data_IF_562643162723
#
_entry.id   IF_562643162723
#
_cell.length_a   1.000
_cell.length_b   1.000
_cell.length_c   1.000
_cell.angle_alpha   90.00
_cell.angle_beta   90.00
_cell.angle_gamma   90.00
#
_symmetry.space_group_name_H-M   'P 1'
#
loop_
_entity.id
_entity.type
_entity.pdbx_description
1 polymer ?
#
# COMPACT_ATOMS: atom_id res chain seq x y z
N UNK A 1 19.08 -1.90 -5.68
CA UNK A 1 18.92 -0.57 -4.61
C UNK A 1 17.20 -0.51 -4.70
N UNK A 2 16.33 -0.59 -5.48
CA UNK A 2 14.88 -0.24 -5.68
C UNK A 2 13.82 -1.83 -5.14
N UNK A 3 14.67 -2.86 -5.81
CA UNK A 3 14.51 -3.89 -5.25
C UNK A 3 14.32 -4.86 -4.11
N UNK A 4 15.63 -4.12 -3.44
CA UNK A 4 15.87 -4.30 -2.56
C UNK A 4 14.75 -3.44 -1.46
N UNK A 5 14.51 -2.18 -1.53
CA UNK A 5 13.66 -1.61 -0.29
C UNK A 5 12.04 -2.39 -0.71
N UNK A 6 11.81 -2.86 -1.80
CA UNK A 6 10.46 -3.62 -1.77
C UNK A 6 10.79 -5.02 -1.39
N UNK A 7 12.01 -5.75 -0.99
CA UNK A 7 11.55 -6.66 -0.01
C UNK A 7 11.42 -6.12 1.26
N UNK A 8 12.59 -5.42 1.48
CA UNK A 8 12.34 -4.86 2.93
C UNK A 8 11.26 -4.37 3.52
N UNK A 9 10.33 -3.86 2.28
CA UNK A 9 8.71 -3.53 2.94
C UNK A 9 8.01 -4.74 3.19
N UNK A 10 8.35 -5.90 2.40
CA UNK A 10 7.48 -6.97 2.77
C UNK A 10 7.71 -7.76 4.25
N UNK A 11 9.30 -7.74 4.24
CA UNK A 11 9.75 -7.97 5.65
C UNK A 11 9.30 -7.55 6.67
N UNK A 12 9.11 -6.31 6.99
CA UNK A 12 8.83 -5.27 7.78
C UNK A 12 7.49 -4.73 7.82
N UNK A 13 6.76 -5.43 7.00
CA UNK A 13 5.46 -5.06 7.04
C UNK A 13 4.52 -5.39 8.70
N UNK A 14 3.81 -4.57 8.94
CA UNK A 14 3.02 -4.45 9.75
C UNK A 14 1.96 -5.87 9.53
N UNK A 15 1.30 -6.83 10.17
CA UNK A 15 0.59 -7.45 9.73
C UNK A 15 -0.98 -6.89 9.72
N UNK A 16 -1.87 -7.01 8.71
CA UNK A 16 -2.57 -6.10 8.43
C UNK A 16 -3.88 -6.45 9.26
N UNK A 17 -3.77 -7.44 10.08
CA UNK A 17 -4.68 -7.72 10.72
C UNK A 17 -4.74 -7.21 12.19
N UNK A 18 -3.64 -6.77 12.37
CA UNK A 18 -2.92 -6.12 13.99
C UNK A 18 -3.11 -4.78 13.14
N UNK A 19 -2.66 -3.60 12.33
CA UNK A 19 -2.88 -2.85 12.03
C UNK A 19 -4.40 -2.40 12.10
N UNK A 20 -5.34 -3.05 11.81
CA UNK A 20 -6.79 -2.75 11.89
C UNK A 20 -7.15 -2.85 13.32
N UNK A 21 -6.43 -2.81 14.46
CA UNK A 21 -6.78 -3.45 15.27
C UNK A 21 -6.22 -2.63 16.27
N UNK A 22 -5.02 -1.84 16.31
CA UNK A 22 -4.47 -1.37 17.11
C UNK A 22 -4.49 0.03 17.15
N UNK A 23 -5.32 0.70 16.56
CA UNK A 23 -5.74 2.31 17.07
C UNK A 23 -5.18 3.15 16.46
N UNK A 24 -4.09 2.77 15.28
CA UNK A 24 -3.29 3.80 14.73
C UNK A 24 -3.82 3.80 13.03
N UNK A 25 -3.70 4.90 12.25
CA UNK A 25 -4.00 5.19 11.10
C UNK A 25 -3.06 4.10 10.24
N UNK A 26 -3.75 4.01 9.23
CA UNK A 26 -3.04 2.84 8.20
C UNK A 26 -2.35 3.23 7.04
N UNK A 27 -0.90 2.93 6.62
CA UNK A 27 -0.68 3.12 5.11
C UNK A 27 -0.68 2.06 4.74
N UNK A 28 -1.41 1.96 3.80
CA UNK A 28 -1.23 0.19 3.23
C UNK A 28 -1.08 0.36 1.47
N UNK A 29 0.04 -0.42 1.32
CA UNK A 29 0.72 -0.33 -0.35
C UNK A 29 0.73 -1.57 -0.80
N UNK A 30 -0.18 -1.74 -1.91
CA UNK A 30 0.00 -2.89 -2.78
C UNK A 30 1.26 -3.10 -4.02
N UNK A 31 1.57 -3.83 -4.05
CA UNK A 31 3.10 -4.13 -4.63
C UNK A 31 3.30 -5.19 -5.28
N UNK A 32 4.32 -5.36 -6.17
CA UNK A 32 5.37 -6.03 -6.47
C UNK A 32 6.44 -6.05 -7.18
N UNK A 33 7.54 -7.14 -6.73
CA UNK A 33 8.65 -6.56 -7.18
C UNK A 33 9.11 -6.46 -8.35
N UNK A 34 8.43 -6.90 -9.66
CA UNK A 34 8.49 -6.69 -10.89
C UNK A 34 7.81 -5.33 -11.50
N UNK A 35 7.48 -4.63 -10.68
CA UNK A 35 6.87 -3.27 -10.97
C UNK A 35 7.88 -1.90 -10.97
N UNK A 36 7.71 -1.85 -12.27
CA UNK A 36 8.95 -0.54 -12.46
C UNK A 36 8.16 0.36 -11.42
N UNK A 37 6.89 0.93 -11.56
CA UNK A 37 6.37 2.11 -11.08
C UNK A 37 6.62 1.83 -9.56
N UNK A 38 6.18 0.88 -8.84
CA UNK A 38 7.06 0.91 -7.56
C UNK A 38 8.49 0.76 -7.22
N UNK A 39 9.17 0.28 -7.51
CA UNK A 39 10.41 0.67 -7.63
C UNK A 39 11.09 1.99 -7.92
N UNK A 40 10.30 2.41 -8.68
CA UNK A 40 10.48 4.19 -8.39
C UNK A 40 10.40 4.79 -7.67
N UNK A 41 9.12 4.28 -6.76
CA UNK A 41 8.19 5.12 -5.63
C UNK A 41 9.13 4.52 -4.22
N UNK A 42 9.69 3.45 -4.54
CA UNK A 42 10.52 2.63 -2.92
C UNK A 42 10.97 3.84 -2.41
N UNK A 43 11.89 4.70 -2.84
CA UNK A 43 13.06 5.44 -1.44
C UNK A 43 12.10 6.37 -1.04
N UNK A 44 10.91 6.87 -1.81
CA UNK A 44 10.26 8.18 -1.38
C UNK A 44 9.16 7.49 -0.04
N UNK A 45 8.82 6.02 -0.47
CA UNK A 45 8.01 5.23 0.73
C UNK A 45 8.64 5.27 1.89
N UNK A 46 10.26 4.67 1.15
CA UNK A 46 10.65 4.28 2.90
C UNK A 46 11.16 5.65 3.72
N UNK A 47 11.36 6.69 2.86
CA UNK A 47 11.52 7.95 3.73
C UNK A 47 10.14 8.46 5.12
N UNK A 48 8.87 8.28 3.66
CA UNK A 48 7.77 8.58 4.62
C UNK A 48 7.54 7.57 6.05
N UNK A 49 8.14 5.87 5.58
CA UNK A 49 8.07 4.76 6.25
C UNK A 49 8.81 5.45 7.85
N UNK A 50 10.14 5.92 7.29
CA UNK A 50 11.04 6.11 8.00
C UNK A 50 10.70 7.48 9.29
N UNK A 51 9.69 8.17 8.46
CA UNK A 51 9.34 9.53 9.40
C UNK A 51 7.87 9.39 10.16
N UNK A 52 7.26 8.17 9.70
CA UNK A 52 5.99 8.24 10.48
C UNK A 52 5.47 7.00 11.16
N UNK A 53 6.60 6.06 11.11
CA UNK A 53 6.58 4.68 11.37
C UNK A 53 6.22 4.18 12.94
N UNK A 54 6.48 5.51 13.57
CA UNK A 54 5.82 5.23 15.40
C UNK A 54 4.80 5.86 15.52
N UNK A 55 3.59 6.45 14.57
CA UNK A 55 2.65 6.59 14.36
C UNK A 55 1.86 5.97 13.42
N UNK A 56 1.80 5.89 12.55
CA UNK A 56 1.09 4.98 11.53
C UNK A 56 1.87 3.44 11.62
N UNK A 57 1.02 2.80 11.12
CA UNK A 57 1.21 1.30 10.56
C UNK A 57 1.35 0.87 9.02
N UNK A 58 2.52 1.07 8.92
CA UNK A 58 3.06 0.48 7.27
C UNK A 58 2.86 -0.85 6.68
N UNK A 59 1.61 -1.18 6.00
CA UNK A 59 1.42 -2.47 5.77
C UNK A 59 1.64 -2.65 3.98
N UNK A 60 2.85 -3.61 3.60
CA UNK A 60 2.74 -3.51 2.43
C UNK A 60 2.60 -5.37 2.15
N UNK A 61 1.71 -5.09 0.62
CA UNK A 61 1.14 -6.28 0.66
C UNK A 61 1.78 -6.77 -0.81
N UNK A 62 2.43 -7.74 -0.77
CA UNK A 62 2.59 -8.11 -2.46
C UNK A 62 1.60 -8.45 -3.15
N UNK A 63 1.32 -8.02 -3.97
CA UNK A 63 0.36 -9.22 -5.09
C UNK A 63 0.32 -10.27 -5.60
N UNK A 64 1.86 -10.46 -5.51
CA UNK A 64 2.08 -12.12 -6.01
C UNK A 64 2.22 -12.89 -4.60
N UNK A 65 1.78 -12.86 -3.59
CA UNK A 65 1.66 -13.63 -2.29
C UNK A 65 -0.10 -13.58 -2.37
N UNK A 66 -0.21 -15.21 -2.65
CA UNK A 66 -1.54 -15.41 -2.74
C UNK A 66 -2.50 -15.22 -0.79
N UNK A 67 -1.78 -15.25 -0.32
CA UNK A 67 -2.35 -14.70 1.25
C UNK A 67 -2.50 -13.49 1.57
N UNK A 68 -2.94 -12.96 0.33
CA UNK A 68 -3.26 -11.27 0.74
C UNK A 68 -4.45 -11.29 -1.06
N UNK A 69 -4.89 -12.32 -1.31
CA UNK A 69 -5.96 -12.33 -2.27
C UNK A 69 -7.29 -11.85 -2.04
N UNK A 70 -7.36 -11.70 -0.70
CA UNK A 70 -8.73 -11.32 0.04
C UNK A 70 -8.62 -9.53 0.17
N UNK A 71 -7.63 -9.41 0.26
CA UNK A 71 -7.32 -7.66 0.25
C UNK A 71 -7.77 -7.51 -0.79
N UNK A 72 -6.74 -7.80 -1.87
CA UNK A 72 -6.61 -7.38 -3.45
C UNK A 72 -8.32 -7.21 -4.09
N UNK A 73 -8.89 -7.97 -3.52
CA UNK A 73 -10.67 -8.18 -3.83
C UNK A 73 -11.53 -6.99 -2.86
N UNK A 74 -10.84 -7.10 -1.62
CA UNK A 74 -11.56 -6.15 -1.08
C UNK A 74 -11.57 -4.88 -1.24
N UNK A 75 -10.24 -4.34 -2.04
CA UNK A 75 -10.06 -2.60 -1.83
C UNK A 75 -9.40 -2.20 -3.44
N UNK A 76 -10.20 -3.80 -4.28
CA UNK A 76 -10.25 -3.57 -5.85
C UNK A 76 -8.95 -2.84 -6.79
N UNK A 77 -8.10 -3.59 -6.07
CA UNK A 77 -6.75 -3.39 -6.55
C UNK A 77 -6.52 -3.88 -8.00
N UNK A 78 -6.21 -3.01 -8.78
CA UNK A 78 -6.44 -3.73 -10.21
C UNK A 78 -5.02 -2.76 -10.76
N UNK A 79 -4.21 -1.94 -10.55
CA UNK A 79 -2.70 -1.37 -10.88
C UNK A 79 -2.06 -0.94 -9.81
N UNK A 80 -0.98 -1.19 -9.81
CA UNK A 80 0.06 -1.04 -8.77
C UNK A 80 1.24 -0.19 -9.47
N UNK A 81 1.60 0.77 -8.03
CA UNK A 81 1.05 0.69 -6.65
C UNK A 81 -0.12 1.37 -6.54
N UNK A 82 -1.04 0.90 -5.38
CA UNK A 82 -1.86 1.22 -4.97
C UNK A 82 -1.70 1.33 -3.48
N UNK A 83 -1.77 2.79 -2.88
CA UNK A 83 -1.84 2.60 -1.34
C UNK A 83 -3.30 3.43 -0.81
N UNK A 84 -3.76 2.73 -0.09
CA UNK A 84 -4.73 3.07 0.95
C UNK A 84 -4.33 3.75 2.25
N UNK A 85 -4.91 5.02 2.65
CA UNK A 85 -5.22 5.06 3.48
C UNK A 85 -6.36 5.70 4.67
N UNK A 86 -5.83 4.58 5.67
CA UNK A 86 -6.66 4.54 6.64
C UNK A 86 -6.79 5.44 8.02
N UNK A 87 -8.02 6.19 8.29
CA UNK A 87 -8.00 6.17 9.77
C UNK A 87 -7.50 5.19 10.68
N UNK A 88 -7.44 6.08 12.06
CA UNK A 88 -7.46 5.00 13.44
C UNK A 88 -8.39 4.17 13.54
N UNK A 89 -9.33 4.25 13.45
CA UNK A 89 -11.31 4.00 13.34
C UNK A 89 -10.76 2.59 12.03
N UNK A 90 -10.02 2.69 11.07
CA UNK A 90 -10.21 1.61 9.69
C UNK A 90 -10.92 2.34 8.96
N UNK A 91 -11.25 3.34 8.93
CA UNK A 91 -12.21 3.90 7.85
C UNK A 91 -11.11 3.67 6.66
N UNK A 92 -11.21 3.98 5.58
CA UNK A 92 -10.63 4.10 4.01
C UNK A 92 -10.90 5.65 3.74
N UNK A 93 -9.66 6.69 3.84
CA UNK A 93 -9.78 7.86 3.28
C UNK A 93 -9.70 8.28 1.95
N UNK A 94 -8.65 7.62 1.68
CA UNK A 94 -7.36 8.05 0.58
C UNK A 94 -7.51 6.84 -0.24
N UNK A 95 -7.93 6.46 -1.93
CA UNK A 95 -6.88 5.53 -2.33
C UNK A 95 -5.85 6.46 -3.47
N UNK A 96 -4.60 5.89 -3.17
CA UNK A 96 -3.34 6.33 -4.54
C UNK A 96 -3.33 5.26 -5.47
N UNK A 97 -3.45 5.57 -6.91
CA UNK A 97 -3.07 4.11 -7.49
C UNK A 97 -2.09 5.07 -8.65
N UNK A 98 -0.98 4.17 -9.30
CA UNK A 98 0.19 4.62 -9.52
C UNK A 98 1.46 5.22 -8.99
N UNK A 99 2.06 5.94 -9.52
CA UNK A 99 3.25 7.06 -9.07
C UNK A 99 2.36 8.29 -8.37
N UNK A 100 2.65 8.64 -7.51
CA UNK A 100 2.29 9.95 -6.73
C UNK A 100 3.44 11.04 -6.22
N UNK A 101 2.96 12.12 -6.56
CA UNK A 101 3.70 13.58 -5.52
C UNK A 101 3.67 13.36 -4.19
N UNK A 102 4.74 12.96 -3.46
CA UNK A 102 5.42 12.70 -2.31
C UNK A 102 4.43 14.20 -1.39
N UNK A 103 4.24 15.27 -2.20
CA UNK A 103 3.52 16.34 -1.10
C UNK A 103 1.79 15.65 -0.83
N UNK A 104 1.45 15.46 -1.69
CA UNK A 104 0.17 14.77 -1.99
C UNK A 104 -0.11 13.68 -0.47
N UNK A 105 0.44 13.28 -1.16
CA UNK A 105 0.57 11.66 -0.05
C UNK A 105 0.71 12.07 1.88
N UNK A 106 2.12 13.39 1.67
CA UNK A 106 2.13 13.38 3.31
C UNK A 106 0.58 14.62 3.45
N UNK A 107 0.50 15.21 2.81
CA UNK A 107 -0.80 16.04 3.45
C UNK A 107 -1.90 14.66 3.91
N UNK A 108 -1.92 13.84 2.96
CA UNK A 108 -2.52 13.23 2.81
C UNK A 108 -2.96 12.41 4.57
N UNK A 109 -1.81 12.46 4.72
CA UNK A 109 -1.13 11.68 5.95
C UNK A 109 -1.40 12.50 7.04
N UNK A 110 -1.46 13.30 6.55
CA UNK A 110 -1.59 14.47 8.14
C UNK A 110 -3.01 14.69 8.58
N UNK A 111 -3.65 14.57 7.51
CA UNK A 111 -5.10 14.45 7.92
C UNK A 111 -5.97 13.32 8.16
N UNK A 112 -4.71 12.45 8.39
CA UNK A 112 -5.24 10.99 8.70
C UNK A 112 -6.16 11.29 10.25
N UNK A 113 -5.07 12.64 10.76
CA UNK A 113 -5.92 12.38 12.41
C UNK A 113 -6.73 13.66 12.24
N UNK A 114 -7.76 14.03 11.43
CA UNK A 114 -8.50 14.59 11.60
C UNK A 114 -9.97 14.41 12.15
N UNK A 115 -10.40 14.61 12.66
CA UNK A 115 -11.80 14.49 13.06
C UNK A 115 -12.63 14.92 12.47
N UNK A 116 -12.91 14.44 11.30
CA UNK A 116 -13.64 15.41 10.16
C UNK A 116 -14.63 14.35 9.30
N UNK A 117 -15.54 14.39 8.90
CA UNK A 117 -16.45 13.03 8.31
C UNK A 117 -15.79 12.52 7.32
N UNK A 118 -15.17 11.13 7.21
CA UNK A 118 -14.75 10.25 6.69
C UNK A 118 -15.68 10.19 5.00
N UNK A 119 -14.71 10.65 3.90
CA UNK A 119 -15.05 10.38 2.76
C UNK A 119 -13.38 9.80 2.07
N UNK A 120 -14.21 9.17 1.12
CA UNK A 120 -13.32 8.27 0.39
C UNK A 120 -12.38 9.26 -1.17
N UNK A 121 -11.46 9.69 -1.30
CA UNK A 121 -10.86 10.36 -2.34
C UNK A 121 -10.13 9.24 -3.56
N UNK A 122 -10.06 9.27 -4.30
CA UNK A 122 -9.09 8.21 -5.61
C UNK A 122 -8.72 8.75 -6.24
N UNK A 123 -7.19 8.34 -6.37
CA UNK A 123 -6.22 9.89 -7.16
C UNK A 123 -5.50 8.93 -7.76
N UNK A 124 -5.72 8.90 -9.39
CA UNK A 124 -4.86 8.20 -10.19
C UNK A 124 -3.71 8.82 -10.98
N UNK A 125 -2.94 8.09 -11.35
CA UNK A 125 -1.48 8.26 -11.92
C UNK A 125 -0.94 7.20 -12.85
N UNK A 126 -0.27 7.11 -13.17
CA UNK A 126 0.83 6.08 -13.86
C UNK A 126 0.82 4.83 -12.84
N UNK A 127 0.48 3.61 -13.68
CA UNK A 127 0.16 2.78 -12.75
C UNK A 127 0.52 1.18 -13.53
N UNK A 128 0.95 -0.13 -12.96
CA UNK A 128 1.36 -0.81 -13.84
C UNK A 128 0.08 -2.08 -13.47
N UNK A 129 -0.64 -2.70 -14.53
CA UNK A 129 -1.92 -3.36 -14.55
C UNK A 129 -1.66 -4.52 -13.76
N UNK A 130 -1.85 -5.11 -12.72
CA UNK A 130 -2.24 -6.46 -12.48
C UNK A 130 -3.25 -7.39 -13.45
N UNK A 131 -2.01 -8.21 -14.18
CA UNK A 131 -2.58 -9.16 -15.02
C UNK A 131 -3.27 -10.83 -14.49
N UNK A 132 -3.79 -11.02 -14.53
CA UNK A 132 -5.07 -12.63 -13.84
C UNK A 132 -4.17 -13.23 -15.13
N UNK A 133 -3.52 -14.03 -14.25
CA UNK A 133 -2.99 -15.57 -14.87
C UNK A 133 -3.94 -16.39 -15.03
N UNK A 134 -5.18 -16.48 -16.04
CA UNK A 134 -6.20 -17.35 -16.75
C UNK A 134 -5.83 -18.75 -16.71
N UNK A 135 -4.31 -19.05 -16.81
CA UNK A 135 -4.38 -20.26 -16.85
C UNK A 135 -3.91 -21.04 -15.84
N UNK A 136 -3.68 -20.38 -14.51
CA UNK A 136 -3.19 -20.60 -13.77
C UNK A 136 -1.88 -21.54 -13.32
N UNK A 137 -1.13 -21.43 -14.65
CA UNK A 137 0.16 -22.26 -14.64
C UNK A 137 1.22 -21.78 -13.84
N UNK A 138 0.98 -20.31 -13.19
CA UNK A 138 2.33 -19.94 -12.81
C UNK A 138 1.71 -19.68 -11.59
N UNK A 139 2.26 -20.58 -9.85
CA UNK A 139 1.61 -20.68 -8.65
C UNK A 139 2.15 -18.84 -8.55
N UNK A 140 1.63 -18.05 -7.88
CA UNK A 140 1.73 -16.98 -6.67
C UNK A 140 2.93 -17.23 -5.90
N UNK A 141 3.90 -15.92 -6.09
CA UNK A 141 5.23 -16.19 -5.01
C UNK A 141 4.81 -15.88 -3.90
N UNK A 142 5.05 -16.76 -3.28
CA UNK A 142 5.10 -16.43 -1.43
C UNK A 142 5.76 -15.30 -0.89
N UNK A 143 6.16 -14.22 -0.81
CA UNK A 143 7.08 -13.14 -0.58
C UNK A 143 6.19 -11.88 -0.34
N UNK A 144 6.76 -11.27 1.02
CA UNK A 144 6.18 -9.79 1.31
C UNK A 144 4.66 -10.21 2.06
#
# INVERSE_FOLDING_TARGET
>A
KSTYLLKSFGELSVDPEIAFTNNKPIFMEFYAEWCEVCKEMAPQVSALKNEYEKDINFVFLNVDNQKWGHYIQKFAVNGIPQVNLFDKKGNLLYTFIGKQDEIKIRESINNLEKEEKPYEEIINAEFSIIQENKNNEVAPRNHG
#
